data_IF_219991073957
#
_entry.id   IF_219991073957
#
_cell.length_a   1.000
_cell.length_b   1.000
_cell.length_c   1.000
_cell.angle_alpha   90.00
_cell.angle_beta   90.00
_cell.angle_gamma   90.00
#
_symmetry.space_group_name_H-M   'P 1'
#
loop_
_entity.id
_entity.type
_entity.pdbx_description
1 polymer ?
#
# COMPACT_ATOMS: atom_id res chain seq x y z
N UNK A 1 27.52 5.46 31.58
CA UNK A 1 28.78 5.87 31.53
C UNK A 1 28.82 6.92 30.75
N UNK A 2 28.77 8.16 31.46
CA UNK A 2 29.63 9.55 30.39
C UNK A 2 30.94 9.18 30.08
N UNK A 3 31.07 9.19 28.68
CA UNK A 3 32.54 9.34 28.53
C UNK A 3 33.03 10.63 28.31
N UNK A 4 33.89 10.04 29.33
CA UNK A 4 35.07 11.74 29.54
C UNK A 4 35.61 12.07 28.16
N UNK A 5 35.27 13.46 27.44
CA UNK A 5 35.84 13.70 26.63
C UNK A 5 37.07 15.16 26.90
N UNK A 6 38.07 14.92 26.58
CA UNK A 6 38.78 16.50 27.21
C UNK A 6 38.87 17.13 26.04
N UNK A 7 37.70 18.16 26.25
CA UNK A 7 37.45 18.97 25.24
C UNK A 7 38.30 20.36 25.60
N UNK A 8 38.64 21.16 26.61
CA UNK A 8 39.65 21.28 26.45
C UNK A 8 40.82 21.87 25.59
N UNK A 9 41.35 20.26 25.93
CA UNK A 9 42.58 20.48 25.29
C UNK A 9 42.55 20.30 23.54
N UNK A 10 41.52 20.65 23.17
CA UNK A 10 41.36 20.59 21.55
C UNK A 10 41.90 21.64 20.63
N UNK A 11 42.48 21.55 19.65
CA UNK A 11 42.93 22.95 19.19
C UNK A 11 41.66 23.42 18.47
N UNK A 12 41.84 25.04 18.34
CA UNK A 12 40.65 25.50 17.53
C UNK A 12 40.17 24.69 15.85
N UNK A 13 41.76 24.16 15.15
CA UNK A 13 40.93 23.15 13.98
C UNK A 13 40.30 22.47 14.47
N UNK A 14 40.64 21.57 15.18
CA UNK A 14 40.14 20.15 14.97
C UNK A 14 38.61 20.60 16.13
N UNK A 15 38.77 21.68 16.98
CA UNK A 15 37.37 21.99 17.73
C UNK A 15 36.24 22.04 16.34
N UNK A 16 36.71 22.51 15.18
CA UNK A 16 36.17 23.12 13.93
C UNK A 16 35.45 21.95 13.33
N UNK A 17 36.17 20.78 13.62
CA UNK A 17 36.24 19.33 12.42
C UNK A 17 35.62 18.63 13.45
N UNK A 18 35.75 18.69 14.83
CA UNK A 18 34.81 17.73 15.80
C UNK A 18 33.31 18.10 15.89
N UNK A 19 33.16 19.76 15.87
CA UNK A 19 31.78 20.10 15.79
C UNK A 19 30.92 20.20 14.49
N UNK A 20 31.62 20.24 13.34
CA UNK A 20 31.36 19.65 12.04
C UNK A 20 30.86 18.23 12.18
N UNK A 21 31.77 17.63 12.63
CA UNK A 21 31.61 15.96 12.83
C UNK A 21 29.94 15.46 13.78
N UNK A 22 29.60 16.09 14.95
CA UNK A 22 28.59 16.09 15.80
C UNK A 22 27.03 16.68 14.78
N UNK A 23 27.62 17.68 14.24
CA UNK A 23 26.34 18.19 13.33
C UNK A 23 26.04 17.10 12.47
N UNK A 24 26.87 16.72 11.58
CA UNK A 24 26.82 15.60 10.62
C UNK A 24 25.74 14.23 11.31
N UNK A 25 26.21 14.23 12.33
CA UNK A 25 25.75 12.52 12.89
C UNK A 25 24.36 12.98 13.76
N UNK A 26 24.20 14.52 14.26
CA UNK A 26 22.96 14.52 15.03
C UNK A 26 22.10 14.70 13.41
N UNK A 27 22.30 15.12 12.09
CA UNK A 27 21.25 15.56 11.08
C UNK A 27 21.18 13.80 10.75
N UNK A 28 22.17 12.89 10.37
CA UNK A 28 21.86 11.39 10.42
C UNK A 28 20.84 10.82 11.41
N UNK A 29 21.14 11.22 12.36
CA UNK A 29 20.03 10.78 13.22
C UNK A 29 18.63 11.34 13.12
N UNK A 30 18.46 12.55 13.31
CA UNK A 30 17.21 13.02 13.07
C UNK A 30 16.75 12.51 11.59
N UNK A 31 17.16 12.39 10.43
CA UNK A 31 17.02 11.60 9.16
C UNK A 31 16.32 9.94 9.17
N UNK A 32 16.88 9.61 10.10
CA UNK A 32 16.81 8.34 10.54
C UNK A 32 15.41 8.16 11.25
N UNK A 33 15.32 9.06 11.98
CA UNK A 33 14.05 9.36 12.86
C UNK A 33 12.64 9.58 12.19
N UNK A 34 13.00 10.19 11.23
CA UNK A 34 12.01 10.77 10.55
C UNK A 34 11.65 10.55 8.70
N UNK A 35 12.50 9.81 8.50
CA UNK A 35 12.17 9.90 7.23
C UNK A 35 11.27 9.00 6.45
N UNK A 36 10.83 7.89 7.17
CA UNK A 36 9.90 7.09 7.04
C UNK A 36 8.32 7.55 7.12
N UNK A 37 8.42 8.47 7.80
CA UNK A 37 6.88 8.90 8.35
C UNK A 37 6.93 10.23 7.57
N UNK A 38 8.17 10.80 6.81
CA UNK A 38 8.11 11.90 6.07
C UNK A 38 7.94 11.20 4.50
N UNK A 39 8.40 10.34 3.94
CA UNK A 39 7.82 9.54 2.62
C UNK A 39 6.42 9.05 2.80
N UNK A 40 6.25 8.84 3.49
CA UNK A 40 4.61 8.09 3.77
C UNK A 40 3.68 9.41 3.58
N UNK A 41 4.17 10.69 4.42
CA UNK A 41 3.29 11.26 4.43
C UNK A 41 2.91 12.35 3.33
N UNK A 42 4.17 12.37 2.16
CA UNK A 42 4.39 12.98 0.96
C UNK A 42 3.60 11.75 -0.14
N UNK A 43 3.76 9.99 -0.13
CA UNK A 43 3.13 9.29 -0.97
C UNK A 43 1.38 9.49 -1.05
N UNK A 44 1.01 10.11 0.88
CA UNK A 44 -0.32 9.98 1.05
C UNK A 44 -0.85 11.55 0.37
N UNK A 45 -0.07 12.57 0.51
CA UNK A 45 0.06 14.08 -0.40
C UNK A 45 -0.41 13.89 -1.77
N UNK A 46 0.50 12.77 -2.55
CA UNK A 46 0.45 12.96 -4.01
C UNK A 46 -0.15 12.05 -4.71
N UNK A 47 -1.19 10.85 -3.32
CA UNK A 47 -1.63 10.48 -3.78
C UNK A 47 -3.54 11.27 -3.78
N UNK A 48 -3.79 11.89 -2.85
CA UNK A 48 -4.51 12.99 -2.85
C UNK A 48 -4.57 13.98 -4.10
N UNK A 49 -3.21 14.09 -4.78
CA UNK A 49 -3.16 15.29 -6.10
C UNK A 49 -3.81 14.84 -7.26
N UNK A 50 -3.94 13.11 -6.97
CA UNK A 50 -3.94 12.90 -8.18
C UNK A 50 -5.23 11.76 -8.14
N UNK A 51 -5.88 11.94 -6.88
CA UNK A 51 -7.61 11.82 -7.14
C UNK A 51 -8.35 11.79 -8.18
N UNK A 52 -8.25 13.04 -8.77
CA UNK A 52 -8.93 13.51 -9.83
C UNK A 52 -8.66 13.30 -10.70
N UNK A 53 -7.21 13.03 -11.25
CA UNK A 53 -6.65 12.13 -12.75
C UNK A 53 -7.18 11.05 -13.39
N UNK A 54 -7.48 11.13 -14.74
CA UNK A 54 -8.11 10.41 -15.51
C UNK A 54 -6.95 8.45 -15.19
N UNK A 55 -7.75 7.76 -15.34
CA UNK A 55 -7.15 6.42 -15.01
C UNK A 55 -6.00 6.22 -16.86
N UNK A 56 -4.54 5.95 -16.82
CA UNK A 56 -3.84 5.95 -17.50
C UNK A 56 -4.04 4.19 -18.20
N UNK A 57 -4.07 4.06 -19.37
CA UNK A 57 -4.01 3.20 -20.19
C UNK A 57 -2.76 2.06 -19.57
N UNK A 58 -2.35 0.83 -19.92
CA UNK A 58 -1.21 0.12 -19.44
C UNK A 58 -0.47 0.38 -20.80
N UNK A 59 -1.30 0.32 -21.78
CA UNK A 59 0.06 0.33 -23.09
C UNK A 59 0.40 1.34 -23.25
N UNK A 60 -0.21 2.78 -22.62
CA UNK A 60 0.52 4.10 -22.72
C UNK A 60 1.70 4.59 -21.80
N UNK A 61 1.98 3.03 -20.94
CA UNK A 61 3.14 3.11 -19.97
C UNK A 61 4.45 3.00 -20.43
N UNK A 62 5.34 3.12 -20.71
CA UNK A 62 6.60 2.38 -21.08
C UNK A 62 7.02 1.28 -20.42
N UNK A 63 7.83 0.38 -20.49
CA UNK A 63 8.49 -0.53 -19.17
C UNK A 63 9.28 -0.09 -18.19
N UNK A 64 9.89 1.06 -18.50
CA UNK A 64 10.22 1.39 -17.36
C UNK A 64 9.69 2.65 -16.08
N UNK A 65 8.36 2.72 -16.63
CA UNK A 65 7.45 3.59 -16.09
C UNK A 65 6.58 3.16 -14.58
N UNK A 66 6.22 4.29 -14.14
CA UNK A 66 5.83 3.50 -12.70
C UNK A 66 4.29 4.52 -12.76
N UNK A 67 3.56 3.94 -11.76
CA UNK A 67 2.05 4.37 -11.64
C UNK A 67 2.59 4.43 -9.85
N UNK A 68 2.42 5.80 -9.50
CA UNK A 68 2.16 6.78 -8.55
C UNK A 68 1.30 5.71 -6.98
N UNK A 69 1.57 6.52 -6.18
CA UNK A 69 0.52 6.02 -4.74
C UNK A 69 -0.75 6.67 -5.45
N UNK A 70 -1.97 6.06 -5.30
CA UNK A 70 -3.23 6.88 -5.88
C UNK A 70 -3.69 6.88 -7.35
N UNK A 71 -2.34 6.87 -8.09
CA UNK A 71 -2.90 7.01 -9.35
C UNK A 71 -3.52 5.57 -9.98
N UNK A 72 -4.48 5.52 -11.02
CA UNK A 72 -5.30 4.84 -11.46
C UNK A 72 -5.18 3.66 -12.80
N UNK A 73 -4.45 2.92 -12.98
CA UNK A 73 -4.34 2.55 -14.34
C UNK A 73 -5.47 1.40 -14.57
N UNK A 74 -5.72 1.51 -16.28
CA UNK A 74 -7.13 0.60 -16.77
C UNK A 74 -6.00 -0.77 -17.01
N UNK A 75 -6.30 -2.12 -17.35
CA UNK A 75 -6.22 -3.29 -18.16
C UNK A 75 -7.44 -3.88 -18.16
N UNK A 76 -7.54 -4.79 -18.89
CA UNK A 76 -8.04 -5.01 -19.60
C UNK A 76 -10.06 -4.79 -19.38
N UNK A 77 -10.03 -3.30 -19.73
CA UNK A 77 -11.05 -2.97 -19.37
C UNK A 77 -11.21 -2.35 -17.35
N UNK A 78 -10.58 -2.85 -17.11
CA UNK A 78 -10.55 -2.93 -15.46
C UNK A 78 -9.64 -1.51 -14.69
N UNK A 79 -10.49 -0.57 -14.17
CA UNK A 79 -9.61 0.39 -13.61
C UNK A 79 -9.15 -0.23 -11.93
N UNK A 80 -7.67 -0.07 -11.99
CA UNK A 80 -6.85 -0.35 -10.84
C UNK A 80 -6.63 0.73 -9.99
N UNK A 81 -6.29 0.71 -8.37
CA UNK A 81 -5.76 1.75 -8.20
C UNK A 81 -4.50 1.71 -6.83
N UNK A 82 -3.55 2.29 -7.36
CA UNK A 82 -1.96 1.69 -6.63
C UNK A 82 -2.32 2.55 -5.15
N UNK A 83 -2.16 1.18 -4.46
CA UNK A 83 -3.16 1.88 -3.17
C UNK A 83 -1.73 1.16 -1.91
N UNK A 84 -0.43 1.11 -2.32
CA UNK A 84 0.76 0.61 -2.31
C UNK A 84 1.41 1.64 -1.12
N UNK A 85 0.78 2.58 -1.36
CA UNK A 85 2.01 4.01 -0.91
C UNK A 85 3.57 4.04 -1.65
N UNK A 86 4.02 3.24 -2.47
CA UNK A 86 5.11 3.17 -3.08
C UNK A 86 4.60 3.30 -4.55
N UNK A 87 5.54 3.87 -5.59
CA UNK A 87 5.67 4.07 -6.98
C UNK A 87 5.94 2.11 -7.71
N UNK A 88 4.80 2.03 -8.52
CA UNK A 88 5.02 0.92 -8.96
C UNK A 88 5.27 0.49 -9.99
N UNK A 89 5.93 -0.46 -11.01
CA UNK A 89 6.05 -0.50 -12.14
C UNK A 89 4.89 -1.46 -12.33
N UNK A 90 3.82 -0.71 -13.00
CA UNK A 90 2.85 -2.02 -13.58
C UNK A 90 3.05 -3.15 -14.53
N UNK A 91 4.05 -3.17 -15.11
CA UNK A 91 4.69 -4.12 -15.72
C UNK A 91 5.13 -5.35 -15.38
N UNK A 92 6.22 -5.16 -13.86
CA UNK A 92 6.46 -6.12 -13.26
C UNK A 92 6.09 -6.16 -11.55
N UNK A 93 4.95 -5.45 -11.35
CA UNK A 93 4.55 -4.94 -9.77
C UNK A 93 2.94 -4.99 -9.91
N UNK A 94 2.22 -5.42 -11.51
CA UNK A 94 0.90 -4.96 -11.39
C UNK A 94 -0.02 -6.36 -10.87
N UNK A 95 -1.16 -6.05 -11.19
CA UNK A 95 -2.31 -6.54 -10.20
C UNK A 95 -2.27 -8.06 -9.98
N UNK A 96 -1.51 -8.80 -11.33
CA UNK A 96 -1.68 -10.02 -11.45
C UNK A 96 -0.09 -10.72 -10.50
N UNK A 97 0.70 -9.93 -10.25
CA UNK A 97 1.79 -10.05 -9.94
C UNK A 97 1.70 -10.10 -8.36
N UNK A 98 1.39 -8.70 -8.01
CA UNK A 98 1.51 -8.19 -6.50
C UNK A 98 -0.05 -7.29 -6.11
N UNK A 99 -0.83 -8.52 -5.75
CA UNK A 99 -2.24 -7.91 -5.76
C UNK A 99 -2.28 -6.94 -4.95
N UNK A 100 -1.51 -7.31 -3.47
CA UNK A 100 -1.77 -6.21 -2.48
C UNK A 100 -1.24 -4.78 -2.37
N UNK A 101 -0.71 -4.54 -3.98
CA UNK A 101 -0.65 -3.43 -3.86
C UNK A 101 -1.93 -2.42 -4.83
N UNK A 102 -2.45 -3.05 -5.43
CA UNK A 102 -3.69 -2.62 -6.28
C UNK A 102 -5.30 -2.79 -5.80
N UNK A 103 -6.03 -1.80 -5.67
CA UNK A 103 -7.37 -1.90 -5.57
C UNK A 103 -8.18 -1.85 -6.70
N UNK A 104 -8.96 -2.93 -7.29
CA UNK A 104 -9.94 -2.97 -8.28
C UNK A 104 -10.96 -2.09 -7.87
N UNK A 105 -11.46 -0.46 -8.79
CA UNK A 105 -12.09 0.07 -8.43
C UNK A 105 -13.32 0.26 -8.43
N UNK A 106 -13.64 -1.30 -9.63
CA UNK A 106 -14.88 -1.29 -9.91
C UNK A 106 -15.80 -2.71 -8.95
N UNK A 107 -15.08 -2.95 -8.07
CA UNK A 107 -14.97 -3.65 -6.66
C UNK A 107 -15.03 -2.80 -5.78
N UNK A 108 -14.54 -1.40 -6.17
CA UNK A 108 -14.30 -0.01 -4.85
C UNK A 108 -16.12 0.12 -4.71
N UNK A 109 -16.83 -0.52 -3.83
CA UNK A 109 -18.15 -0.12 -3.31
C UNK A 109 -17.83 1.97 -2.82
N UNK A 110 -18.59 2.38 -3.29
CA UNK A 110 -18.31 3.96 -2.50
C UNK A 110 -18.65 3.93 -0.93
N UNK A 111 -18.04 4.17 0.10
CA UNK A 111 -18.23 4.19 1.04
C UNK A 111 -18.12 2.75 1.77
N UNK A 112 -16.66 2.68 2.54
CA UNK A 112 -16.19 1.47 3.44
C UNK A 112 -14.99 1.83 4.24
N UNK A 113 -15.30 2.87 5.41
CA UNK A 113 -14.42 2.05 6.70
C UNK A 113 -15.30 1.12 6.98
N UNK A 114 -14.17 -0.26 7.05
CA UNK A 114 -14.70 -1.56 7.53
C UNK A 114 -15.59 -2.29 7.59
N UNK A 115 -16.41 -1.89 6.45
CA UNK A 115 -17.34 -2.69 6.10
C UNK A 115 -17.45 -3.41 4.68
N UNK A 116 -17.36 -4.51 4.94
CA UNK A 116 -17.23 -5.57 3.39
C UNK A 116 -18.43 -5.87 3.00
N UNK A 117 -18.92 -6.10 1.44
CA UNK A 117 -19.99 -6.31 0.86
C UNK A 117 -20.56 -7.24 1.91
N UNK A 118 -21.83 -7.70 1.64
CA UNK A 118 -22.69 -9.15 2.05
C UNK A 118 -22.49 -10.15 0.91
N UNK A 119 -22.49 -11.73 1.64
CA UNK A 119 -22.22 -12.33 0.83
C UNK A 119 -23.79 -12.90 0.29
N UNK A 120 -23.83 -13.00 -1.13
CA UNK A 120 -25.24 -13.16 -1.99
C UNK A 120 -24.50 -14.09 -2.76
N UNK A 121 -25.99 -14.94 -3.41
CA UNK A 121 -26.06 -16.22 -3.96
C UNK A 121 -25.87 -15.77 -5.47
N UNK A 122 -25.25 -16.25 -6.55
CA UNK A 122 -24.92 -16.30 -7.53
C UNK A 122 -24.01 -15.58 -7.81
N UNK A 123 -23.07 -14.72 -6.93
CA UNK A 123 -21.46 -13.82 -7.32
C UNK A 123 -20.73 -14.55 -7.43
N UNK A 124 -19.96 -14.69 -8.37
CA UNK A 124 -18.53 -15.13 -8.84
C UNK A 124 -17.33 -14.14 -7.82
N UNK A 125 -17.25 -15.13 -7.25
CA UNK A 125 -15.97 -14.41 -6.04
C UNK A 125 -14.41 -15.22 -6.27
N UNK A 126 -13.39 -14.30 -6.32
CA UNK A 126 -12.29 -14.92 -6.67
C UNK A 126 -11.60 -15.24 -5.05
N UNK A 127 -10.49 -16.12 -5.01
CA UNK A 127 -9.49 -15.89 -4.15
C UNK A 127 -9.27 -14.46 -3.66
N UNK A 128 -9.00 -14.77 -2.71
CA UNK A 128 -9.04 -13.29 -1.69
C UNK A 128 -10.01 -12.22 -1.42
N UNK A 129 -11.07 -12.43 -2.32
CA UNK A 129 -12.22 -12.08 -1.92
C UNK A 129 -12.82 -11.59 -0.48
N UNK A 130 -13.00 -10.04 0.48
CA UNK A 130 -13.43 -10.38 1.57
C UNK A 130 -15.16 -10.08 1.48
N UNK A 131 -16.06 -10.92 2.06
CA UNK A 131 -17.77 -10.46 2.48
C UNK A 131 -18.09 -10.56 3.72
N UNK A 132 -19.18 -9.97 4.06
CA UNK A 132 -19.69 -9.96 5.54
C UNK A 132 -21.26 -10.96 5.18
N UNK A 133 -20.69 -11.81 5.96
CA UNK A 133 -21.92 -12.65 6.35
C UNK A 133 -22.72 -13.18 7.81
N UNK A 134 -23.25 -13.30 8.19
CA UNK A 134 -23.97 -12.53 9.51
C UNK A 134 -23.36 -11.58 11.03
N UNK A 135 -22.72 -10.96 9.90
CA UNK A 135 -21.86 -10.12 10.79
C UNK A 135 -20.30 -10.33 11.12
N UNK A 136 -20.00 -11.29 10.40
CA UNK A 136 -18.37 -12.26 10.70
C UNK A 136 -17.80 -11.40 8.98
N UNK A 137 -16.46 -11.50 8.89
CA UNK A 137 -15.96 -11.08 7.82
C UNK A 137 -15.40 -12.47 7.19
N UNK A 138 -15.71 -12.79 6.00
CA UNK A 138 -15.07 -14.24 5.39
C UNK A 138 -14.09 -14.02 4.18
N UNK A 139 -13.14 -14.69 3.98
CA UNK A 139 -12.51 -14.35 3.08
C UNK A 139 -12.39 -15.10 1.96
N UNK A 140 -12.99 -15.76 0.42
CA UNK A 140 -12.98 -16.72 -0.33
C UNK A 140 -11.08 -17.21 -0.63
N UNK A 141 -11.70 -18.45 -0.28
CA UNK A 141 -10.32 -19.34 -0.33
C UNK A 141 -9.90 -20.41 -1.85
N UNK A 142 -11.04 -20.12 -2.58
CA UNK A 142 -11.06 -21.02 -3.81
C UNK A 142 -12.17 -20.05 -4.60
N UNK A 143 -11.98 -19.59 -5.46
CA UNK A 143 -12.41 -18.93 -6.69
C UNK A 143 -13.80 -19.65 -7.08
N UNK A 144 -14.90 -19.45 -6.95
CA UNK A 144 -16.00 -19.82 -7.59
C UNK A 144 -17.09 -18.89 -7.55
N UNK A 145 -18.55 -19.42 -8.11
CA UNK A 145 -19.88 -18.91 -8.22
C UNK A 145 -20.59 -19.11 -7.29
N UNK A 146 -21.04 -19.01 -6.21
CA UNK A 146 -21.41 -18.41 -5.09
C UNK A 146 -22.76 -19.22 -5.10
N UNK A 147 -23.41 -20.45 -4.59
CA UNK A 147 -24.92 -21.26 -4.80
C UNK A 147 -25.31 -20.87 -3.22
N UNK A 148 -26.40 -21.06 -3.19
CA UNK A 148 -27.85 -20.73 -1.42
C UNK A 148 -27.45 -21.62 -0.72
N UNK A 149 -26.62 -23.05 -0.96
CA UNK A 149 -26.30 -23.55 0.55
C UNK A 149 -24.50 -23.74 0.48
N UNK A 150 -24.07 -22.89 -0.59
CA UNK A 150 -22.42 -22.09 0.15
C UNK A 150 -22.57 -21.17 0.74
N UNK A 151 -23.11 -21.39 1.60
CA UNK A 151 -22.62 -20.10 2.57
C UNK A 151 -21.25 -20.20 3.48
N UNK A 152 -20.75 -19.00 3.26
CA UNK A 152 -19.11 -19.08 4.28
C UNK A 152 -19.59 -20.35 5.14
N UNK A 153 -20.27 -20.00 6.27
CA UNK A 153 -19.96 -20.87 7.47
C UNK A 153 -20.29 -22.90 7.34
N UNK A 154 -21.30 -22.65 5.78
CA UNK A 154 -21.42 -24.09 5.33
C UNK A 154 -20.06 -24.83 4.63
N UNK A 155 -19.53 -23.78 3.89
CA UNK A 155 -18.05 -24.81 2.99
C UNK A 155 -16.28 -23.91 3.15
N UNK A 156 -16.48 -24.57 4.65
CA UNK A 156 -15.15 -24.03 5.23
C UNK A 156 -14.10 -24.12 4.03
N UNK A 157 -13.99 -24.58 2.63
CA UNK A 157 -13.15 -24.68 1.62
C UNK A 157 -12.86 -23.65 0.86
N UNK A 158 -13.75 -23.11 0.55
CA UNK A 158 -14.72 -22.13 0.09
C UNK A 158 -14.24 -21.07 0.37
N UNK A 159 -14.65 -20.56 2.29
CA UNK A 159 -14.23 -19.49 2.68
C UNK A 159 -13.32 -19.80 3.95
N UNK A 160 -12.46 -18.68 4.60
CA UNK A 160 -11.69 -18.69 5.69
C UNK A 160 -12.75 -17.48 6.37
N UNK A 161 -12.72 -17.40 8.09
CA UNK A 161 -12.56 -16.26 8.74
C UNK A 161 -11.52 -15.46 8.67
N UNK A 162 -11.40 -13.79 8.24
CA UNK A 162 -10.87 -12.84 7.63
C UNK A 162 -9.77 -12.43 9.00
#
# INVERSE_FOLDING_TARGET
>A
MAVDLDLAGISEADWGDFYAAVLREQQRRLLLATAAQQAETLAAQYAAAVETQPARQLADIPTTGAVGPGEKIIIDGITWENISGAWLSPHTAGPDVYPLGWRNTALAQPGAADTYPAWTVGVAYTTGTLVTYQGTVYRCVIAHTSQADWTPPAVPALWTIA
#
